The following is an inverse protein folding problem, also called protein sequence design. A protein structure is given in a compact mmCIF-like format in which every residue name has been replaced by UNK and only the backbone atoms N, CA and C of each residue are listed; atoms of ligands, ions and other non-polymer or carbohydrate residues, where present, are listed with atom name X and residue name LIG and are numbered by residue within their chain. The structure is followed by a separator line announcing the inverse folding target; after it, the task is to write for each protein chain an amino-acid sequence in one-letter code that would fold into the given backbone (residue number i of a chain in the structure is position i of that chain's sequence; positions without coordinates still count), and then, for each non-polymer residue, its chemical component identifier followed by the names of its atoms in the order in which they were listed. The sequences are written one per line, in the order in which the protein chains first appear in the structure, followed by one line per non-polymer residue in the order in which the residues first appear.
data_IF_951300725620
#
_entry.id   IF_951300725620
#
_cell.length_a   1.000
_cell.length_b   1.000
_cell.length_c   1.000
_cell.angle_alpha   90.00
_cell.angle_beta   90.00
_cell.angle_gamma   90.00
#
_symmetry.space_group_name_H-M   'P 1'
#
loop_
_entity.id
_entity.type
_entity.pdbx_description
1 polymer ?
#
# COMPACT_ATOMS: atom_id res chain seq x y z
N UNK A 1 -24.94 -25.92 -18.89
CA UNK A 1 -23.72 -25.51 -19.96
C UNK A 1 -22.79 -24.99 -19.09
N UNK A 2 -21.55 -25.83 -18.62
CA UNK A 2 -20.46 -25.38 -17.81
C UNK A 2 -20.01 -24.47 -18.07
N UNK A 3 -20.53 -23.79 -17.03
CA UNK A 3 -19.44 -22.12 -16.21
C UNK A 3 -17.71 -22.44 -16.43
N UNK A 4 -16.91 -22.13 -17.30
CA UNK A 4 -15.41 -22.66 -16.97
C UNK A 4 -15.40 -22.03 -15.69
N UNK A 5 -15.18 -22.55 -14.44
CA UNK A 5 -14.90 -22.51 -13.17
C UNK A 5 -13.11 -22.55 -12.69
N UNK A 6 -12.81 -21.97 -13.67
CA UNK A 6 -11.60 -21.61 -13.42
C UNK A 6 -11.08 -20.60 -12.17
N UNK A 7 -10.23 -21.64 -11.09
CA UNK A 7 -10.22 -20.75 -10.32
C UNK A 7 -9.62 -19.93 -9.77
N UNK A 8 -10.22 -18.41 -10.24
CA UNK A 8 -9.54 -16.93 -10.19
C UNK A 8 -8.18 -17.04 -8.86
N UNK A 9 -8.26 -17.66 -7.78
CA UNK A 9 -7.64 -17.53 -6.91
C UNK A 9 -6.49 -18.68 -6.80
N UNK A 10 -6.18 -19.37 -8.05
CA UNK A 10 -5.21 -20.09 -8.05
C UNK A 10 -3.36 -19.46 -7.26
N UNK A 11 -3.14 -20.04 -6.61
CA UNK A 11 -1.90 -19.07 -6.27
C UNK A 11 -0.92 -19.30 -7.55
N UNK A 12 -0.06 -18.27 -7.41
CA UNK A 12 0.19 -17.91 -8.96
C UNK A 12 1.80 -18.27 -8.35
N UNK A 13 2.71 -18.77 -8.94
CA UNK A 13 3.97 -18.72 -8.81
C UNK A 13 4.32 -17.06 -9.04
N UNK A 14 5.23 -17.17 -7.84
CA UNK A 14 4.75 -15.75 -7.32
C UNK A 14 5.63 -14.42 -9.05
N UNK A 15 4.84 -13.73 -9.19
CA UNK A 15 5.59 -13.34 -10.12
C UNK A 15 7.10 -12.62 -9.91
N UNK A 16 8.14 -12.93 -10.90
CA UNK A 16 9.03 -12.49 -10.67
C UNK A 16 9.18 -11.21 -9.79
N UNK A 17 9.76 -11.26 -8.42
CA UNK A 17 9.71 -10.61 -7.42
C UNK A 17 10.26 -9.05 -8.09
N UNK A 18 9.52 -7.85 -7.77
CA UNK A 18 9.43 -6.74 -8.01
C UNK A 18 11.47 -6.79 -7.34
N UNK A 19 11.40 -7.81 -6.75
CA UNK A 19 13.40 -7.25 -6.16
C UNK A 19 14.22 -7.49 -7.85
N UNK A 20 13.72 -8.01 -8.76
CA UNK A 20 14.44 -7.92 -10.02
C UNK A 20 14.62 -6.63 -10.48
N UNK A 21 13.95 -5.74 -10.01
CA UNK A 21 13.46 -4.04 -10.55
C UNK A 21 14.72 -3.50 -9.74
N UNK A 22 14.88 -3.59 -8.31
CA UNK A 22 15.24 -3.11 -7.46
C UNK A 22 17.05 -3.47 -7.16
N UNK A 23 18.11 -3.28 -7.98
CA UNK A 23 19.40 -3.67 -7.37
C UNK A 23 19.66 -3.78 -6.07
N UNK A 24 19.93 -4.38 -4.99
CA UNK A 24 20.66 -4.51 -4.01
C UNK A 24 21.25 -3.42 -3.31
N UNK A 25 22.66 -2.59 -4.49
CA UNK A 25 22.62 -1.68 -4.25
C UNK A 25 21.76 -0.22 -3.58
N UNK A 26 20.74 -0.78 -4.17
CA UNK A 26 19.61 0.69 -4.14
C UNK A 26 19.02 0.67 -2.93
N UNK A 27 18.82 -0.43 -1.99
CA UNK A 27 18.43 0.02 -0.52
C UNK A 27 18.23 0.73 -0.19
N UNK A 28 17.76 1.65 -0.34
CA UNK A 28 17.30 3.07 1.07
C UNK A 28 16.67 2.47 2.52
N UNK A 29 17.30 2.57 2.95
CA UNK A 29 16.98 2.91 4.51
C UNK A 29 15.45 3.62 4.29
N UNK A 30 14.42 2.85 4.70
CA UNK A 30 12.80 3.78 4.46
C UNK A 30 13.16 3.65 6.73
N UNK A 31 12.69 4.95 7.51
CA UNK A 31 12.70 5.30 8.51
C UNK A 31 11.56 3.72 9.15
N UNK A 32 11.72 3.19 10.07
CA UNK A 32 11.38 2.07 10.78
C UNK A 32 10.46 2.48 11.67
N UNK A 33 10.93 4.00 12.36
CA UNK A 33 10.04 4.44 13.68
C UNK A 33 8.57 5.12 12.55
N UNK A 34 7.44 5.54 13.57
CA UNK A 34 6.29 5.98 13.27
C UNK A 34 6.80 7.34 12.98
N UNK A 35 7.45 8.34 13.74
CA UNK A 35 8.17 9.38 13.18
C UNK A 35 8.73 9.81 12.50
N UNK A 36 7.94 10.69 10.97
CA UNK A 36 8.41 11.15 10.04
C UNK A 36 9.68 11.89 10.46
N UNK A 37 11.11 11.84 9.64
CA UNK A 37 12.35 12.45 9.92
C UNK A 37 12.15 13.70 8.94
N UNK A 38 13.22 14.84 10.32
CA UNK A 38 12.87 16.53 9.54
C UNK A 38 13.04 16.60 8.31
N UNK A 39 13.77 15.85 7.29
CA UNK A 39 14.40 15.83 6.06
C UNK A 39 13.31 15.08 5.00
N UNK A 40 12.17 14.57 5.30
CA UNK A 40 11.26 14.32 5.04
C UNK A 40 9.93 15.06 5.06
N UNK A 41 9.94 16.30 6.15
CA UNK A 41 9.09 17.08 6.38
C UNK A 41 8.31 18.03 5.31
N UNK A 42 7.49 17.78 4.44
CA UNK A 42 7.40 18.62 3.35
C UNK A 42 6.65 20.08 4.43
N UNK A 43 7.05 21.68 3.80
CA UNK A 43 6.75 22.76 4.89
C UNK A 43 6.08 23.26 3.39
N UNK A 44 4.82 23.78 2.92
CA UNK A 44 3.97 23.91 2.26
C UNK A 44 4.14 25.32 1.71
N UNK A 45 4.38 26.10 3.33
CA UNK A 45 4.71 27.60 3.02
C UNK A 45 6.09 28.30 2.57
N UNK A 46 7.59 27.09 3.12
CA UNK A 46 8.59 27.73 2.56
C UNK A 46 8.60 27.46 0.87
N UNK A 47 8.08 26.33 0.41
CA UNK A 47 8.01 25.91 -0.84
C UNK A 47 6.97 26.96 -1.83
N UNK A 48 5.81 27.65 -0.96
CA UNK A 48 5.32 28.48 -1.94
C UNK A 48 5.93 30.30 -1.29
N UNK A 49 7.21 30.47 -0.68
CA UNK A 49 7.49 31.60 -0.99
C UNK A 49 9.15 31.55 -0.71
N UNK A 50 10.14 30.27 -0.92
CA UNK A 50 11.27 30.67 -1.42
C UNK A 50 11.70 29.72 -2.32
N UNK A 51 11.90 30.68 -3.28
CA UNK A 51 12.30 29.89 -4.34
C UNK A 51 13.56 29.03 -4.58
N UNK A 52 14.03 28.68 -3.51
CA UNK A 52 15.16 27.43 -3.30
C UNK A 52 15.11 26.58 -2.79
N UNK A 53 13.34 26.77 -2.02
CA UNK A 53 13.09 25.61 -1.17
C UNK A 53 13.11 24.07 -1.81
N UNK A 54 13.94 22.98 -2.05
CA UNK A 54 13.85 21.86 -2.38
C UNK A 54 13.18 21.05 -1.64
N UNK A 55 11.66 20.43 -2.61
CA UNK A 55 11.14 19.39 -1.85
C UNK A 55 11.24 18.15 -2.23
N UNK A 56 11.11 17.52 -0.84
CA UNK A 56 11.83 16.30 -0.51
C UNK A 56 10.74 15.32 -0.88
N UNK A 57 11.84 14.36 -0.93
CA UNK A 57 11.06 12.75 -1.35
C UNK A 57 9.73 12.44 -0.94
N UNK A 58 9.15 11.76 -1.29
CA UNK A 58 7.74 11.35 -0.85
C UNK A 58 8.23 10.35 -0.05
N UNK A 59 7.37 10.13 0.90
CA UNK A 59 7.16 8.78 1.97
C UNK A 59 5.73 8.45 1.52
N UNK A 60 5.52 7.27 2.31
CA UNK A 60 4.17 6.53 2.33
C UNK A 60 4.50 5.72 3.39
N UNK A 61 3.35 5.90 4.79
CA UNK A 61 3.30 4.68 5.27
C UNK A 61 2.45 4.07 5.87
N UNK A 62 2.47 2.80 6.08
CA UNK A 62 1.22 1.72 5.63
C UNK A 62 1.82 0.55 5.79
N UNK A 63 1.09 -0.62 5.69
CA UNK A 63 1.65 -2.15 5.62
C UNK A 63 2.11 -2.35 4.08
N UNK A 64 2.89 -3.40 4.34
CA UNK A 64 3.44 -4.16 3.10
C UNK A 64 2.18 -5.60 3.39
N UNK A 65 2.04 -5.53 1.83
CA UNK A 65 1.09 -6.42 1.13
C UNK A 65 1.66 -7.57 0.02
N UNK A 66 1.42 -8.53 -0.35
CA UNK A 66 1.81 -9.14 -1.59
C UNK A 66 0.32 -9.38 -2.39
N UNK A 67 0.72 -9.69 -3.60
CA UNK A 67 -0.76 -10.06 -3.90
C UNK A 67 -1.69 -11.29 -3.56
N UNK A 68 -0.95 -12.61 -3.32
CA UNK A 68 -1.87 -12.93 -2.66
C UNK A 68 -2.64 -12.87 -1.39
N UNK A 69 -2.16 -11.66 -0.63
CA UNK A 69 -3.04 -11.16 0.38
C UNK A 69 -4.53 -10.48 0.32
N UNK A 70 -3.96 -10.15 -1.04
CA UNK A 70 -5.24 -9.51 -1.88
C UNK A 70 -6.40 -10.83 -2.44
N UNK A 71 -5.75 -11.44 -2.58
CA UNK A 71 -6.79 -12.74 -3.13
C UNK A 71 -7.40 -13.14 -2.04
N UNK A 72 -6.64 -13.54 -1.38
CA UNK A 72 -7.15 -14.44 0.31
C UNK A 72 -7.98 -13.39 1.26
N UNK A 73 -7.78 -12.49 1.30
CA UNK A 73 -8.84 -11.30 1.59
C UNK A 73 -10.44 -11.34 0.30
N UNK A 74 -10.07 -10.73 -0.77
CA UNK A 74 -11.16 -10.72 -1.65
C UNK A 74 -11.72 -12.41 -1.31
N UNK A 75 -11.69 -13.46 -1.40
CA UNK A 75 -12.34 -14.68 -1.32
C UNK A 75 -12.98 -14.75 -0.20
N UNK A 76 -12.46 -14.37 1.13
CA UNK A 76 -12.89 -14.85 2.46
C UNK A 76 -13.84 -13.87 2.61
N UNK A 77 -14.10 -12.54 2.32
CA UNK A 77 -14.82 -11.51 2.00
C UNK A 77 -16.13 -11.41 1.43
N UNK A 78 -16.10 -13.31 0.39
CA UNK A 78 -16.75 -13.30 -0.30
C UNK A 78 -17.12 -11.76 -1.33
N UNK A 79 -16.10 -10.63 -1.99
CA UNK A 79 -16.25 -9.63 -2.55
C UNK A 79 -16.25 -9.83 -4.15
N UNK A 80 -17.26 -8.75 -4.78
CA UNK A 80 -18.37 -9.14 -6.05
C UNK A 80 -17.01 -9.86 -7.07
N UNK A 81 -17.18 -10.73 -7.91
CA UNK A 81 -16.41 -11.88 -8.68
C UNK A 81 -16.46 -10.50 -9.83
N UNK A 82 -14.52 -10.53 -10.04
CA UNK A 82 -14.47 -9.88 -11.85
C UNK A 82 -15.12 -10.44 -12.70
N UNK A 83 -15.86 -9.62 -13.97
CA UNK A 83 -16.37 -10.09 -14.96
C UNK A 83 -15.01 -11.08 -16.04
N UNK A 84 -15.25 -11.13 -16.96
CA UNK A 84 -14.29 -12.11 -17.79
C UNK A 84 -13.63 -11.18 -18.34
N UNK A 85 -12.16 -11.06 -18.09
CA UNK A 85 -11.06 -9.95 -18.84
C UNK A 85 -9.96 -11.06 -18.35
N UNK A 86 -8.57 -10.65 -19.08
CA UNK A 86 -7.22 -11.46 -18.92
C UNK A 86 -6.76 -10.81 -17.24
N UNK A 87 -6.13 -11.67 -16.72
CA UNK A 87 -5.43 -12.47 -15.93
C UNK A 87 -4.93 -10.63 -15.04
N UNK A 88 -4.03 -9.80 -15.52
CA UNK A 88 -3.61 -8.78 -15.28
C UNK A 88 -4.88 -7.55 -15.19
N UNK A 89 -5.88 -7.64 -15.30
CA UNK A 89 -7.14 -6.47 -15.72
C UNK A 89 -7.79 -7.39 -14.21
N UNK A 90 -8.32 -8.63 -14.58
CA UNK A 90 -8.84 -9.18 -13.13
C UNK A 90 -8.32 -9.30 -11.70
N UNK A 91 -6.68 -8.98 -11.86
CA UNK A 91 -6.25 -8.66 -10.16
C UNK A 91 -5.93 -7.32 -9.93
N UNK A 92 -6.27 -6.00 -10.88
CA UNK A 92 -6.77 -4.53 -9.97
C UNK A 92 -7.68 -4.67 -9.97
N UNK A 93 -8.85 -5.44 -10.52
CA UNK A 93 -10.00 -5.15 -10.19
C UNK A 93 -10.09 -5.54 -8.86
N UNK A 94 -10.06 -6.76 -8.72
CA UNK A 94 -10.03 -7.66 -7.17
C UNK A 94 -9.07 -6.63 -5.84
N UNK A 95 -8.35 -5.89 -6.34
CA UNK A 95 -7.17 -5.17 -5.58
C UNK A 95 -8.06 -3.93 -5.23
N UNK A 96 -8.52 -3.42 -6.05
CA UNK A 96 -9.86 -2.19 -6.10
C UNK A 96 -10.99 -2.62 -5.12
N UNK A 97 -11.61 -4.15 -5.34
CA UNK A 97 -12.66 -3.89 -4.53
C UNK A 97 -12.06 -4.71 -3.43
N UNK A 98 -11.15 -4.47 -3.06
CA UNK A 98 -10.34 -5.19 -1.52
C UNK A 98 -10.26 -3.43 -0.68
N UNK A 99 -9.44 -2.75 -1.43
CA UNK A 99 -9.11 -1.21 -1.52
C UNK A 99 -11.00 -0.50 -1.18
N UNK A 100 -11.56 -0.51 -1.51
CA UNK A 100 -12.99 -0.29 -1.33
C UNK A 100 -13.77 -0.29 -0.34
N UNK A 101 -13.49 -1.45 0.01
CA UNK A 101 -14.19 -2.67 1.28
C UNK A 101 -13.49 -2.40 2.29
N UNK A 102 -12.18 -1.90 2.21
CA UNK A 102 -11.53 -1.55 3.39
C UNK A 102 -11.83 0.04 3.53
N UNK A 103 -11.57 0.63 2.95
CA UNK A 103 -11.93 2.24 3.00
C UNK A 103 -13.67 2.41 3.41
N UNK A 104 -14.62 1.94 3.38
CA UNK A 104 -15.71 1.71 4.04
C UNK A 104 -15.71 1.47 5.31
N UNK A 105 -15.04 0.18 5.65
CA UNK A 105 -15.05 0.18 6.83
C UNK A 105 -13.88 0.71 7.75
N UNK A 106 -12.66 0.92 7.16
CA UNK A 106 -12.35 2.13 7.90
C UNK A 106 -12.55 3.65 8.15
N UNK A 107 -13.56 4.18 6.99
CA UNK A 107 -13.82 5.46 7.08
C UNK A 107 -13.05 6.22 7.05
N UNK A 108 -11.60 5.80 6.13
CA UNK A 108 -10.72 6.71 5.69
C UNK A 108 -10.28 6.48 4.47
N UNK A 109 -9.83 6.87 3.44
CA UNK A 109 -9.35 6.98 2.27
C UNK A 109 -7.95 6.79 2.17
N UNK A 110 -7.92 5.07 2.39
CA UNK A 110 -6.69 4.41 2.05
C UNK A 110 -6.25 4.25 0.23
N UNK A 111 -4.84 4.47 0.39
CA UNK A 111 -3.83 4.00 -0.63
C UNK A 111 -3.48 3.16 -0.89
N UNK A 112 -3.06 2.47 -2.42
CA UNK A 112 -2.23 1.51 -2.16
C UNK A 112 -1.39 1.64 -2.95
N UNK A 113 -0.14 1.94 -3.05
CA UNK A 113 1.19 1.65 -3.45
C UNK A 113 2.00 0.52 -4.23
N UNK A 114 2.59 0.95 -5.32
CA UNK A 114 4.03 0.14 -5.11
C UNK A 114 5.38 0.04 -4.81
N UNK A 115 5.51 -0.16 -3.43
CA UNK A 115 6.63 0.30 -2.61
C UNK A 115 7.99 -0.16 -3.28
N UNK A 116 9.28 0.98 -3.37
CA UNK A 116 10.73 0.21 -3.68
C UNK A 116 11.06 -0.43 -2.39
N UNK A 117 10.23 -1.78 -2.41
CA UNK A 117 11.11 -2.93 -1.43
C UNK A 117 10.99 -4.04 -2.24
N UNK A 118 12.09 -5.24 -1.84
CA UNK A 118 11.95 -6.82 -2.70
C UNK A 118 11.10 -7.55 -1.70
N UNK A 119 10.84 -6.85 -0.25
CA UNK A 119 9.88 -7.39 0.82
C UNK A 119 8.52 -7.71 0.10
N UNK A 120 7.40 -6.91 -0.39
CA UNK A 120 6.02 -6.39 -0.46
C UNK A 120 5.90 -6.10 -1.96
N UNK A 121 5.10 -6.55 -2.56
CA UNK A 121 4.26 -6.57 -3.91
C UNK A 121 4.21 -4.81 -4.24
N UNK A 122 3.14 -4.67 -2.93
CA UNK A 122 2.02 -3.85 -3.05
C UNK A 122 2.07 -2.85 -1.08
N UNK A 123 1.87 -1.67 -1.44
CA UNK A 123 1.57 -1.44 0.78
C UNK A 123 0.75 -0.72 0.70
N UNK A 124 -0.23 -0.76 1.76
CA UNK A 124 -1.64 -0.12 1.93
C UNK A 124 -1.22 1.01 2.69
N UNK A 125 -1.33 2.17 2.35
CA UNK A 125 -1.05 3.56 3.03
C UNK A 125 -1.81 4.36 3.57
N UNK A 126 -1.82 4.63 4.84
CA UNK A 126 -2.42 5.86 5.29
C UNK A 126 -2.33 7.21 5.28
N UNK A 127 -0.63 7.00 5.52
CA UNK A 127 -0.78 8.85 5.07
C UNK A 127 0.37 8.49 4.41
N UNK A 128 0.55 10.10 3.66
CA UNK A 128 1.74 10.79 2.74
C UNK A 128 2.53 11.92 3.43
N UNK A 129 3.84 11.52 3.50
CA UNK A 129 4.43 12.92 4.07
C UNK A 129 4.20 14.02 3.80
N UNK A 130 4.04 14.47 2.33
CA UNK A 130 3.44 15.35 1.95
C UNK A 130 2.38 16.07 2.28
N UNK A 131 1.41 15.29 2.91
CA UNK A 131 0.07 15.62 3.19
C UNK A 131 -0.35 15.71 4.99
N UNK A 132 0.59 14.67 5.53
CA UNK A 132 0.72 14.45 7.10
C UNK A 132 0.48 15.42 7.75
N UNK A 133 0.61 16.76 7.36
CA UNK A 133 -0.07 17.98 8.50
C UNK A 133 -1.51 18.34 8.34
N UNK A 134 -2.39 17.65 7.23
CA UNK A 134 -3.46 17.64 7.38
C UNK A 134 -4.52 16.59 7.17
N UNK A 135 -3.56 15.35 6.83
CA UNK A 135 -4.64 14.30 6.88
C UNK A 135 -3.84 13.29 8.38
N UNK A 136 -3.24 13.60 9.03
CA UNK A 136 -2.91 13.24 10.49
C UNK A 136 -4.18 12.99 11.30
N UNK A 137 -4.52 12.05 11.29
CA UNK A 137 -5.90 11.10 12.29
C UNK A 137 -4.76 11.66 13.72
N UNK A 138 -6.31 11.73 14.65
CA UNK A 138 -5.78 11.86 16.48
C UNK A 138 -5.36 10.19 16.53
N UNK A 139 -4.57 10.15 17.62
CA UNK A 139 -4.35 8.83 18.09
C UNK A 139 -5.09 7.70 18.35
N UNK A 140 -6.46 7.67 18.77
CA UNK A 140 -7.61 6.74 18.76
C UNK A 140 -7.70 6.32 17.36
N UNK A 141 -8.13 7.75 16.74
CA UNK A 141 -8.72 7.31 15.44
C UNK A 141 -7.95 6.78 14.53
N UNK A 142 -6.52 6.84 14.71
CA UNK A 142 -4.93 6.01 13.93
C UNK A 142 -5.35 5.10 14.17
N UNK A 143 -5.64 4.49 15.72
CA UNK A 143 -5.31 2.75 15.94
C UNK A 143 -6.54 2.49 15.61
N UNK A 144 -8.05 2.77 15.11
CA UNK A 144 -9.11 2.26 14.87
C UNK A 144 -8.74 1.65 13.51
N UNK A 145 -8.39 2.50 13.04
CA UNK A 145 -7.90 1.98 11.11
C UNK A 145 -6.79 0.88 11.02
N UNK A 146 -6.28 1.07 11.90
CA UNK A 146 -4.54 0.01 12.18
C UNK A 146 -5.48 -0.77 12.39
N UNK A 147 -6.17 -1.10 13.74
CA UNK A 147 -7.38 -2.24 13.77
C UNK A 147 -8.03 -2.95 12.76
N UNK A 148 -8.83 -2.14 11.97
CA UNK A 148 -9.34 -2.34 11.27
C UNK A 148 -9.14 -3.07 10.09
N UNK A 149 -7.70 -2.48 9.57
CA UNK A 149 -6.84 -3.33 8.48
C UNK A 149 -6.25 -4.27 9.17
N UNK A 150 -5.67 -4.45 10.05
CA UNK A 150 -5.05 -5.67 10.93
C UNK A 150 -6.67 -6.94 11.18
N UNK A 151 -7.73 -6.77 11.73
CA UNK A 151 -8.52 -7.42 11.52
C UNK A 151 -9.16 -7.86 10.51
N UNK A 152 -9.50 -7.13 9.49
CA UNK A 152 -9.84 -7.16 8.38
C UNK A 152 -9.24 -8.34 7.38
N UNK A 153 -7.58 -7.91 6.87
CA UNK A 153 -6.76 -8.70 6.83
C UNK A 153 -6.29 -10.32 7.20
N UNK A 154 -6.04 -10.17 8.45
CA UNK A 154 -5.58 -11.04 9.11
C UNK A 154 -4.21 -11.21 9.14
N UNK A 155 -3.89 -12.73 9.66
CA UNK A 155 -2.38 -13.51 8.83
C UNK A 155 -1.10 -12.83 9.29
N UNK A 156 -0.51 -12.39 8.03
CA UNK A 156 0.88 -11.67 8.01
C UNK A 156 0.79 -10.58 8.59
N UNK A 157 -0.05 -9.85 8.04
CA UNK A 157 -0.38 -8.11 7.94
C UNK A 157 -0.83 -7.63 9.10
N UNK A 158 -1.49 -9.00 10.30
CA UNK A 158 -2.22 -8.89 12.16
C UNK A 158 -0.64 -8.66 12.37
N UNK A 159 0.29 -9.14 12.22
CA UNK A 159 1.66 -8.99 13.15
C UNK A 159 2.80 -8.17 12.42
N UNK A 160 2.49 -7.32 11.69
CA UNK A 160 3.25 -6.13 11.15
C UNK A 160 3.13 -5.05 11.67
N UNK A 161 4.37 -4.22 11.81
CA UNK A 161 3.70 -2.50 12.23
C UNK A 161 3.92 -1.66 11.40
N UNK A 162 3.24 -0.63 10.96
CA UNK A 162 3.05 0.06 9.72
C UNK A 162 4.29 0.69 9.53
N UNK A 163 4.90 1.13 8.48
CA UNK A 163 6.40 1.38 8.49
C UNK A 163 6.56 2.18 6.75
N UNK A 164 7.40 3.30 6.75
CA UNK A 164 7.50 4.35 5.65
C UNK A 164 8.19 2.93 4.39
N UNK A 165 7.73 3.85 3.42
CA UNK A 165 7.37 3.19 1.98
C UNK A 165 8.19 4.38 1.02
N UNK A 166 9.22 4.02 0.43
CA UNK A 166 9.45 4.74 -0.81
C UNK A 166 8.38 4.45 -1.83
N UNK A 167 8.22 5.03 -2.72
CA UNK A 167 7.21 4.52 -4.36
C UNK A 167 8.01 4.51 -5.23
N UNK A 168 7.97 2.94 -5.99
CA UNK A 168 8.78 2.35 -6.52
C UNK A 168 9.47 3.43 -8.18
N UNK A 169 7.94 4.10 -8.55
CA UNK A 169 8.14 4.97 -9.73
C UNK A 169 9.30 6.27 -9.63
N UNK A 170 9.15 6.22 -8.27
CA UNK A 170 10.62 7.23 -7.92
C UNK A 170 11.97 6.97 -8.61
N UNK A 171 12.21 5.97 -9.04
CA UNK A 171 13.72 5.08 -9.32
C UNK A 171 13.15 4.38 -10.50
N UNK A 172 12.49 4.44 -10.94
CA UNK A 172 12.56 3.37 -12.64
C UNK A 172 12.61 4.52 -13.57
N UNK A 173 13.92 4.94 -13.89
CA UNK A 173 14.17 5.51 -15.11
C UNK A 173 14.42 5.09 -16.08
#
# INVERSE_FOLDING_TARGET
MDTFDEDIYKPCPRPIPVSNWIKPEEHLKCPMEKTLPEEYRFNVRRWRLEPGYIKPRQLFYGFGVDIQDFLDYHQRHQLPRPPPMDQASMWHYMMDKVMDDLRTHCRFDLQHILPFTPKYDYAIVLYNSHHLSVTELEDDEEEDVIRTIKERFDGPIAAQKPQWFFLLMDFTH
#
